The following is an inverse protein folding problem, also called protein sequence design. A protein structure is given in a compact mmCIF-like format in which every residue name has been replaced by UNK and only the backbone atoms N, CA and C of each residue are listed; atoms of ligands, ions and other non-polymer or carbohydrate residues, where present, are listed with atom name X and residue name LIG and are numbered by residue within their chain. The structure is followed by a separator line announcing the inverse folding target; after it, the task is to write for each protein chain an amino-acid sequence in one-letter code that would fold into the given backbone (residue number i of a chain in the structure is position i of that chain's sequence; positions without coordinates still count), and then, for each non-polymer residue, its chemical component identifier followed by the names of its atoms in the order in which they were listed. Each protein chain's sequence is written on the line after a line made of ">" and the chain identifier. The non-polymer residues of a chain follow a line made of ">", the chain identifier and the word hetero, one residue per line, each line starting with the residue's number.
data_IF_118802852683
#
_entry.id   IF_118802852683
#
_cell.length_a   1.000
_cell.length_b   1.000
_cell.length_c   1.000
_cell.angle_alpha   90.00
_cell.angle_beta   90.00
_cell.angle_gamma   90.00
#
_symmetry.space_group_name_H-M   'P 1'
#
loop_
_entity.id
_entity.type
_entity.pdbx_description
1 polymer ?
#
# COMPACT_ATOMS: atom_id res chain seq x y z
N UNK A 1 -22.32 12.23 -10.81
CA UNK A 1 -21.80 11.23 -9.81
C UNK A 1 -21.16 12.27 -8.62
N UNK A 2 -21.02 12.41 -7.40
CA UNK A 2 -20.54 13.31 -7.01
C UNK A 2 -19.34 12.93 -6.88
N UNK A 3 -18.10 14.31 -6.51
CA UNK A 3 -16.75 13.96 -6.52
C UNK A 3 -15.98 13.61 -5.37
N UNK A 4 -15.13 11.99 -5.24
CA UNK A 4 -14.80 11.34 -4.19
C UNK A 4 -13.97 12.35 -3.79
N UNK A 5 -13.80 12.04 -2.28
CA UNK A 5 -12.83 12.93 -1.23
C UNK A 5 -12.08 11.79 -0.83
N UNK A 6 -10.85 11.48 -0.94
CA UNK A 6 -9.83 10.73 -0.22
C UNK A 6 -9.31 11.71 1.20
N UNK A 7 -9.00 11.33 2.31
CA UNK A 7 -8.35 11.64 3.04
C UNK A 7 -6.96 10.72 4.06
N UNK A 8 -5.87 10.71 3.45
CA UNK A 8 -4.24 10.56 3.79
C UNK A 8 -3.70 11.00 4.70
N UNK A 9 -3.50 10.23 5.31
CA UNK A 9 -1.83 10.53 6.22
C UNK A 9 -0.42 11.08 5.32
N UNK A 10 0.39 11.29 5.95
CA UNK A 10 1.75 11.61 5.38
C UNK A 10 2.44 10.93 3.97
N UNK A 11 2.42 10.84 2.77
CA UNK A 11 2.87 9.85 2.03
C UNK A 11 4.00 9.69 2.04
N UNK A 12 4.86 10.02 3.46
CA UNK A 12 6.44 9.48 3.14
C UNK A 12 5.98 7.97 4.55
N UNK A 13 4.95 8.32 5.45
CA UNK A 13 4.84 7.25 6.37
C UNK A 13 3.54 6.23 6.26
N UNK A 14 2.47 6.52 5.82
CA UNK A 14 1.19 6.70 5.46
C UNK A 14 1.18 5.11 4.46
N UNK A 15 1.38 4.30 4.82
CA UNK A 15 1.40 2.45 4.30
C UNK A 15 -0.09 2.13 3.69
N UNK A 16 -0.65 3.10 4.46
CA UNK A 16 -2.21 2.53 4.73
C UNK A 16 -2.78 3.14 4.13
N UNK A 17 -2.43 4.76 3.79
CA UNK A 17 -2.94 5.51 2.30
C UNK A 17 -2.82 5.35 1.48
N UNK A 18 -1.68 5.53 1.12
CA UNK A 18 -0.88 4.55 -0.06
C UNK A 18 -1.67 3.60 -0.38
N UNK A 19 -2.41 2.76 -0.33
CA UNK A 19 -3.10 1.59 -1.07
C UNK A 19 -3.95 2.04 -1.64
N UNK A 20 -5.38 2.88 -1.19
CA UNK A 20 -6.34 3.74 -2.22
C UNK A 20 -6.06 4.35 -2.95
N UNK A 21 -5.13 5.06 -2.37
CA UNK A 21 -4.84 6.08 -3.21
C UNK A 21 -4.47 5.67 -4.65
N UNK A 22 -2.74 4.50 -4.56
CA UNK A 22 -2.80 3.72 -6.10
C UNK A 22 -3.31 3.19 -6.90
N UNK A 23 -4.65 2.33 -6.38
CA UNK A 23 -5.39 1.75 -6.51
C UNK A 23 -6.62 3.03 -7.65
N UNK A 24 -6.82 3.99 -7.04
CA UNK A 24 -7.92 5.19 -7.67
C UNK A 24 -7.40 5.70 -8.69
N UNK A 25 -6.24 5.90 -8.66
CA UNK A 25 -4.98 6.50 -9.96
C UNK A 25 -5.29 5.79 -10.71
N UNK A 26 -4.80 4.36 -10.98
CA UNK A 26 -4.71 3.21 -11.41
C UNK A 26 -6.05 2.94 -12.20
N UNK A 27 -6.91 3.02 -11.56
CA UNK A 27 -8.36 3.00 -11.65
C UNK A 27 -9.14 4.23 -13.01
N UNK A 28 -8.29 5.18 -12.83
CA UNK A 28 -8.62 6.45 -13.73
C UNK A 28 -9.79 7.01 -12.85
N UNK A 29 -9.35 7.00 -11.46
CA UNK A 29 -10.77 7.78 -10.78
C UNK A 29 -10.48 9.11 -10.04
N UNK A 30 -10.96 10.08 -10.66
CA UNK A 30 -10.93 11.35 -9.95
C UNK A 30 -11.44 11.30 -8.82
N UNK A 31 -10.49 12.18 -7.73
CA UNK A 31 -10.95 12.47 -6.83
C UNK A 31 -10.16 13.66 -5.88
N UNK A 32 -11.02 14.41 -4.88
CA UNK A 32 -10.32 15.18 -4.04
C UNK A 32 -9.33 14.83 -3.08
N UNK A 33 -7.84 14.60 -2.86
CA UNK A 33 -6.82 14.81 -1.79
C UNK A 33 -7.23 15.87 -0.50
N UNK A 34 -7.28 15.12 0.80
CA UNK A 34 -7.03 15.86 1.68
C UNK A 34 -5.93 15.22 2.74
N UNK A 35 -4.81 15.88 2.96
CA UNK A 35 -3.50 15.68 3.46
C UNK A 35 -4.12 15.83 4.91
N UNK A 36 -3.82 15.23 6.46
CA UNK A 36 -4.43 15.21 7.50
C UNK A 36 -2.29 14.71 8.02
N UNK A 37 -1.18 15.30 8.39
CA UNK A 37 -0.08 15.17 8.65
C UNK A 37 -0.25 14.51 9.92
N UNK A 38 0.34 13.17 10.39
CA UNK A 38 0.57 12.22 11.13
C UNK A 38 1.24 13.06 12.59
N UNK A 39 0.88 12.52 13.59
CA UNK A 39 2.01 12.73 14.92
C UNK A 39 2.44 13.80 15.12
N UNK A 40 0.99 15.23 14.33
CA UNK A 40 1.25 16.15 14.65
C UNK A 40 0.46 16.72 16.08
N UNK A 41 0.18 17.47 16.94
CA UNK A 41 0.12 17.65 17.90
C UNK A 41 -2.11 17.89 17.64
N UNK A 42 -2.28 18.05 16.58
CA UNK A 42 -3.98 18.36 16.38
C UNK A 42 -4.11 17.42 14.98
N UNK A 43 -3.53 16.18 14.71
CA UNK A 43 -3.79 15.26 13.77
C UNK A 43 -4.88 13.69 14.53
N UNK A 44 -4.62 13.64 15.68
CA UNK A 44 -6.00 13.03 16.14
C UNK A 44 -7.14 13.57 16.10
N UNK A 45 -7.11 14.62 16.78
CA UNK A 45 -8.55 15.79 16.25
C UNK A 45 -8.49 15.75 15.21
N UNK A 46 -8.15 15.91 13.95
CA UNK A 46 -8.68 16.17 12.73
C UNK A 46 -9.24 15.13 12.06
N UNK A 47 -8.17 13.83 12.38
CA UNK A 47 -8.65 12.41 11.74
C UNK A 47 -10.01 12.17 12.43
N UNK A 48 -10.32 12.22 13.65
CA UNK A 48 -11.74 11.84 14.23
C UNK A 48 -12.89 12.95 14.14
N UNK A 49 -12.29 14.06 13.54
CA UNK A 49 -13.55 14.72 13.09
C UNK A 49 -14.05 14.61 11.54
N UNK A 50 -12.94 13.88 10.88
CA UNK A 50 -13.60 12.90 9.95
C UNK A 50 -13.83 11.53 9.99
N UNK A 51 -13.35 10.83 10.87
CA UNK A 51 -13.82 9.44 11.04
C UNK A 51 -13.81 9.01 12.19
N UNK A 52 -14.89 8.39 13.61
CA UNK A 52 -14.78 8.10 14.73
C UNK A 52 -13.69 6.82 14.60
N UNK A 53 -13.19 6.31 13.92
CA UNK A 53 -12.57 4.99 14.74
C UNK A 53 -11.14 6.10 14.53
N UNK A 54 -10.71 7.08 13.87
CA UNK A 54 -9.24 8.05 14.03
C UNK A 54 -8.09 7.37 13.64
N UNK A 55 -8.84 6.53 12.35
CA UNK A 55 -7.79 6.69 11.47
C UNK A 55 -7.74 6.97 9.77
N UNK A 56 -7.00 7.05 9.45
CA UNK A 56 -6.56 7.10 7.59
C UNK A 56 -6.02 6.05 6.94
N UNK A 57 -6.46 5.79 6.03
CA UNK A 57 -7.30 6.63 5.17
C UNK A 57 -8.95 6.28 5.03
N UNK A 58 -9.48 7.78 4.61
CA UNK A 58 -11.13 7.40 4.52
C UNK A 58 -11.17 7.69 2.96
N UNK A 59 -12.52 7.25 2.46
CA UNK A 59 -13.04 7.74 1.28
C UNK A 59 -14.37 8.40 1.67
N UNK A 60 -14.58 9.55 0.90
CA UNK A 60 -16.36 10.01 0.77
C UNK A 60 -16.72 9.71 -0.30
N UNK A 61 -17.71 9.10 -0.87
CA UNK A 61 -18.77 9.40 -1.55
C UNK A 61 -19.69 10.17 -1.77
N UNK A 62 -20.41 11.56 -1.66
CA UNK A 62 -21.59 11.72 -1.18
C UNK A 62 -21.50 11.57 0.10
N UNK A 63 -22.77 11.15 0.58
CA UNK A 63 -22.92 11.22 1.89
C UNK A 63 -22.38 9.82 2.78
N UNK A 64 -21.38 8.98 1.48
CA UNK A 64 -21.01 7.25 2.28
C UNK A 64 -19.75 7.83 2.66
N UNK A 65 -19.32 7.48 4.12
CA UNK A 65 -17.89 7.24 4.48
C UNK A 65 -17.72 5.74 4.82
N UNK A 66 -16.48 5.71 3.95
CA UNK A 66 -15.69 4.55 4.59
C UNK A 66 -14.49 4.56 5.11
N UNK A 67 -13.60 3.63 5.34
CA UNK A 67 -12.63 3.69 6.52
C UNK A 67 -11.98 2.25 6.19
N UNK A 68 -10.78 1.68 6.74
CA UNK A 68 -10.13 0.49 6.38
C UNK A 68 -9.78 0.43 4.94
N UNK A 69 -8.62 0.56 4.80
CA UNK A 69 -7.62 0.81 3.02
C UNK A 69 -8.31 -0.65 2.35
N UNK A 70 -8.56 -1.99 2.94
CA UNK A 70 -8.92 -2.93 1.98
C UNK A 70 -10.70 -2.38 2.07
N UNK A 71 -11.59 -2.24 2.82
CA UNK A 71 -12.94 -1.62 1.98
C UNK A 71 -13.10 -0.61 1.56
N UNK A 72 -11.75 0.28 1.36
CA UNK A 72 -11.84 1.37 0.47
C UNK A 72 -11.55 0.56 -1.20
N UNK A 73 -10.33 -0.28 -1.39
CA UNK A 73 -9.80 -0.90 -2.35
C UNK A 73 -10.81 -1.26 -3.32
N UNK A 74 -12.09 -2.01 -2.21
CA UNK A 74 -13.01 -3.20 -3.21
C UNK A 74 -13.88 -2.11 -3.39
N UNK A 75 -14.46 -1.01 -2.69
CA UNK A 75 -15.23 -0.01 -3.29
C UNK A 75 -15.17 0.54 -4.46
N UNK A 76 -13.34 1.05 -4.83
CA UNK A 76 -12.96 1.15 -5.62
C UNK A 76 -13.02 0.67 -6.75
N UNK A 77 -12.86 -0.61 -6.59
CA UNK A 77 -12.85 -1.72 -7.73
C UNK A 77 -14.49 -1.92 -8.42
N UNK A 78 -15.39 -1.93 -7.45
CA UNK A 78 -16.75 -2.13 -7.61
C UNK A 78 -16.74 -0.67 -8.58
N UNK A 79 -16.68 0.60 -8.23
CA UNK A 79 -17.15 2.16 -8.61
C UNK A 79 -16.60 2.06 -10.13
N UNK A 80 -15.45 1.61 -10.17
CA UNK A 80 -14.46 1.46 -11.61
C UNK A 80 -14.92 0.75 -12.27
N UNK A 81 -15.47 -0.75 -11.87
CA UNK A 81 -15.50 -1.87 -12.90
C UNK A 81 -14.35 -2.68 -13.24
N UNK A 82 -13.54 -2.06 -12.36
CA UNK A 82 -11.87 -3.16 -12.61
C UNK A 82 -11.13 -3.44 -11.31
N UNK A 83 -9.83 -3.31 -11.34
CA UNK A 83 -8.88 -3.57 -10.18
C UNK A 83 -9.21 -4.77 -9.89
N UNK A 84 -10.28 -5.76 -10.48
CA UNK A 84 -9.93 -7.20 -10.34
C UNK A 84 -9.88 -8.19 -11.41
N UNK A 85 -9.30 -9.28 -11.66
CA UNK A 85 -9.43 -10.52 -12.35
C UNK A 85 -10.56 -10.66 -12.78
N UNK A 86 -10.96 -10.62 -14.48
CA UNK A 86 -12.70 -11.28 -14.57
C UNK A 86 -12.48 -12.54 -14.37
N UNK A 87 -11.47 -13.39 -14.18
CA UNK A 87 -11.75 -14.91 -14.08
C UNK A 87 -11.82 -14.81 -12.41
N UNK A 88 -13.05 -16.02 -12.11
CA UNK A 88 -13.44 -16.21 -10.91
C UNK A 88 -12.07 -16.38 -9.58
N UNK A 89 -11.39 -17.87 -9.98
CA UNK A 89 -10.76 -18.23 -8.89
C UNK A 89 -9.50 -17.01 -8.68
N UNK A 90 -9.15 -16.41 -9.93
CA UNK A 90 -7.47 -15.41 -10.12
C UNK A 90 -8.17 -14.55 -8.82
N UNK A 91 -9.69 -14.14 -9.19
CA UNK A 91 -10.12 -13.14 -8.56
C UNK A 91 -10.24 -13.11 -7.39
N UNK A 92 -10.79 -14.36 -6.47
CA UNK A 92 -10.58 -15.09 -5.02
C UNK A 92 -9.29 -14.58 -4.65
N UNK A 93 -8.03 -15.08 -5.66
CA UNK A 93 -6.68 -15.18 -4.90
C UNK A 93 -6.55 -13.56 -4.75
N UNK A 94 -6.90 -12.74 -5.49
CA UNK A 94 -6.18 -11.11 -5.19
C UNK A 94 -6.75 -10.95 -4.06
N UNK A 95 -8.38 -11.32 -3.52
CA UNK A 95 -9.02 -10.82 -2.53
C UNK A 95 -7.90 -11.74 -1.22
N UNK A 96 -8.17 -12.81 -1.46
CA UNK A 96 -6.93 -13.70 -0.01
C UNK A 96 -5.65 -12.89 -0.17
N UNK A 97 -5.01 -12.83 -0.79
CA UNK A 97 -3.86 -12.35 -0.29
C UNK A 97 -3.55 -10.99 -0.24
N UNK A 98 -4.40 -10.46 -0.91
CA UNK A 98 -4.95 -8.85 -0.38
C UNK A 98 -5.05 -8.51 1.40
N UNK A 99 -6.54 -9.54 1.71
CA UNK A 99 -6.15 -9.82 3.40
C UNK A 99 -5.41 -10.27 4.08
N UNK A 100 -4.94 -11.30 3.70
CA UNK A 100 -3.84 -11.83 3.78
C UNK A 100 -2.50 -10.70 4.43
N UNK A 101 -2.15 -9.30 3.34
CA UNK A 101 -1.26 -8.55 3.94
C UNK A 101 -2.28 -7.65 4.77
N UNK A 102 -3.48 -7.32 4.53
CA UNK A 102 -4.30 -6.32 5.81
C UNK A 102 -4.12 -6.88 7.14
N UNK A 103 -4.42 -8.54 7.41
CA UNK A 103 -4.37 -8.81 8.65
C UNK A 103 -3.51 -8.92 9.46
N UNK A 104 -2.16 -9.37 8.20
CA UNK A 104 -1.05 -10.34 8.90
C UNK A 104 0.39 -9.56 8.61
N UNK A 105 1.45 -9.81 9.31
CA UNK A 105 2.83 -9.37 8.84
C UNK A 105 3.26 -8.24 9.92
N UNK A 106 3.02 -8.69 11.06
CA UNK A 106 3.17 -7.47 11.90
C UNK A 106 4.30 -7.39 12.45
N UNK A 107 5.74 -8.24 12.48
CA UNK A 107 7.23 -8.10 12.41
C UNK A 107 7.30 -7.45 11.56
N UNK A 108 7.30 -7.22 10.12
CA UNK A 108 7.26 -6.74 8.98
C UNK A 108 6.74 -5.36 9.32
N UNK A 109 5.57 -5.31 9.84
CA UNK A 109 4.93 -3.62 9.88
C UNK A 109 6.07 -2.84 10.72
N UNK A 110 6.17 -3.54 12.03
CA UNK A 110 6.41 -2.87 13.30
C UNK A 110 8.35 -2.75 13.35
N UNK A 111 8.98 -3.62 12.82
CA UNK A 111 10.51 -3.54 12.92
C UNK A 111 10.97 -3.02 11.20
N UNK A 112 10.14 -2.63 10.44
CA UNK A 112 10.61 -2.24 8.43
C UNK A 112 9.24 -1.07 8.81
N UNK A 113 8.89 0.09 9.40
CA UNK A 113 7.90 0.96 9.18
C UNK A 113 8.57 1.44 7.69
N UNK A 114 7.11 1.59 7.20
CA UNK A 114 7.16 2.49 5.64
C UNK A 114 8.05 3.98 5.71
N UNK A 115 9.05 3.84 5.61
CA UNK A 115 9.98 5.34 4.97
C UNK A 115 9.99 5.42 3.50
N UNK A 116 9.12 6.28 2.85
CA UNK A 116 9.37 6.27 1.06
C UNK A 116 10.29 6.93 0.77
N UNK A 117 11.45 7.71 1.78
CA UNK A 117 12.11 8.46 1.32
C UNK A 117 13.50 7.57 1.57
N UNK A 118 13.34 6.68 2.59
CA UNK A 118 14.91 6.61 3.38
C UNK A 118 15.32 4.76 2.16
N UNK A 119 16.73 4.90 2.15
CA UNK A 119 16.90 3.73 1.83
C UNK A 119 18.54 3.90 2.74
N UNK A 120 18.28 2.25 2.53
CA UNK A 120 19.94 1.93 3.27
C UNK A 120 19.93 1.92 5.13
N UNK A 121 18.47 1.58 4.97
CA UNK A 121 18.46 0.97 6.57
C UNK A 121 18.77 -0.24 7.20
N UNK A 122 18.84 -0.36 8.37
CA UNK A 122 19.25 -1.03 9.18
C UNK A 122 18.94 -1.98 10.26
N UNK A 123 18.12 -2.96 10.66
CA UNK A 123 17.48 -3.36 11.69
C UNK A 123 17.97 -4.50 12.09
N UNK A 124 18.43 -5.36 13.29
CA UNK A 124 18.15 -6.96 13.85
C UNK A 124 17.41 -7.72 13.17
N UNK A 125 17.72 -8.59 11.95
CA UNK A 125 16.63 -9.34 11.42
C UNK A 125 16.45 -10.58 12.92
N UNK A 126 15.24 -10.85 12.72
CA UNK A 126 14.34 -11.38 14.26
C UNK A 126 13.78 -12.56 13.30
N UNK A 127 13.87 -13.52 13.84
CA UNK A 127 12.59 -14.68 13.16
C UNK A 127 11.75 -14.49 13.14
N UNK A 128 10.97 -13.39 13.75
CA UNK A 128 9.01 -13.28 13.43
C UNK A 128 9.35 -12.08 12.01
N UNK A 129 10.47 -11.44 11.94
CA UNK A 129 10.70 -10.68 10.25
C UNK A 129 11.13 -11.89 9.45
N UNK A 130 11.73 -12.65 9.62
CA UNK A 130 12.52 -13.71 8.49
C UNK A 130 11.10 -14.44 8.76
N UNK A 131 10.20 -14.71 9.20
CA UNK A 131 8.95 -15.82 8.93
C UNK A 131 7.89 -14.72 8.14
N UNK A 132 8.13 -13.32 7.96
CA UNK A 132 7.06 -12.73 7.43
C UNK A 132 7.14 -12.22 6.31
N UNK A 133 8.81 -12.20 5.51
CA UNK A 133 9.99 -12.45 4.77
C UNK A 133 9.89 -12.90 3.79
N UNK A 134 9.74 -14.62 4.29
CA UNK A 134 9.57 -16.17 3.60
C UNK A 134 8.55 -16.08 3.09
N UNK A 135 7.52 -15.64 4.03
CA UNK A 135 5.81 -15.78 3.68
C UNK A 135 5.46 -15.10 2.46
N UNK A 136 6.06 -13.79 2.35
CA UNK A 136 6.09 -12.60 1.43
C UNK A 136 7.00 -13.26 0.28
N UNK A 137 7.75 -13.21 0.12
CA UNK A 137 8.40 -14.23 -1.21
C UNK A 137 7.72 -15.52 -1.54
N UNK A 138 7.24 -16.33 -0.75
CA UNK A 138 6.57 -17.57 -1.22
C UNK A 138 5.06 -17.17 -2.29
N UNK A 139 4.61 -16.27 -1.25
CA UNK A 139 3.50 -15.57 -2.30
C UNK A 139 3.40 -14.84 -3.37
N UNK A 140 4.32 -13.98 -3.20
CA UNK A 140 4.83 -13.18 -4.36
C UNK A 140 5.04 -14.40 -5.68
N UNK A 141 6.01 -15.54 -5.53
CA UNK A 141 6.73 -15.89 -6.07
C UNK A 141 5.41 -17.27 -6.97
N UNK A 142 4.93 -17.81 -6.48
CA UNK A 142 3.34 -18.52 -6.48
C UNK A 142 2.19 -17.42 -7.47
N UNK A 143 2.23 -16.16 -6.73
CA UNK A 143 1.06 -15.26 -7.81
C UNK A 143 1.65 -15.37 -8.90
N UNK A 144 3.45 -14.68 -9.32
CA UNK A 144 3.97 -14.57 -10.45
C UNK A 144 3.82 -15.75 -11.16
N UNK A 145 4.61 -17.04 -10.75
CA UNK A 145 4.40 -18.59 -11.72
C UNK A 145 3.29 -18.65 -12.08
N UNK A 146 1.70 -18.37 -11.83
CA UNK A 146 0.64 -18.25 -12.40
C UNK A 146 0.36 -17.28 -13.26
N UNK A 147 0.99 -16.18 -13.27
CA UNK A 147 0.46 -14.78 -13.86
C UNK A 147 1.34 -14.39 -14.80
N UNK A 148 3.05 -15.04 -15.03
CA UNK A 148 4.07 -14.77 -15.33
C UNK A 148 3.69 -14.14 -17.54
N UNK A 149 2.87 -15.06 -17.29
CA UNK A 149 2.21 -15.03 -19.18
C UNK A 149 1.59 -13.89 -19.52
N UNK A 150 0.67 -13.07 -18.58
CA UNK A 150 -0.25 -12.39 -18.86
C UNK A 150 0.28 -10.60 -18.56
N UNK A 151 1.41 -10.40 -18.48
CA UNK A 151 2.07 -9.37 -17.77
C UNK A 151 3.32 -9.14 -16.59
N UNK A 152 3.79 -8.03 -15.90
CA UNK A 152 4.42 -7.61 -14.85
C UNK A 152 4.04 -7.81 -13.28
N UNK A 153 2.57 -7.69 -13.40
CA UNK A 153 2.11 -7.33 -12.12
C UNK A 153 1.77 -8.71 -11.56
N UNK A 154 1.60 -9.00 -10.00
CA UNK A 154 1.17 -9.94 -9.12
C UNK A 154 0.22 -11.43 -9.72
N UNK A 155 -0.56 -10.61 -10.65
CA UNK A 155 -1.92 -11.38 -11.51
C UNK A 155 -1.79 -11.15 -13.25
N UNK A 156 -0.70 -10.88 -13.42
CA UNK A 156 0.10 -10.03 -14.70
C UNK A 156 -0.59 -9.22 -15.06
N UNK A 157 -1.97 -8.08 -15.34
CA UNK A 157 -2.46 -7.12 -15.30
C UNK A 157 -2.49 -6.51 -13.58
N UNK A 158 -2.74 -4.89 -13.37
CA UNK A 158 -2.37 -4.35 -12.21
C UNK A 158 -3.51 -4.73 -11.50
N UNK A 159 -3.61 -4.75 -10.70
CA UNK A 159 -4.29 -5.09 -9.80
C UNK A 159 -4.66 -4.70 -8.10
N UNK A 160 -5.88 -4.89 -7.42
CA UNK A 160 -5.91 -4.31 -6.32
C UNK A 160 -4.58 -4.97 -4.75
N UNK A 161 -4.30 -6.33 -5.32
CA UNK A 161 -2.81 -6.88 -4.79
C UNK A 161 -1.99 -5.96 -5.11
N UNK A 162 -1.80 -5.51 -5.98
CA UNK A 162 -0.53 -4.59 -6.33
C UNK A 162 -0.44 -3.49 -5.60
N UNK A 163 -1.90 -2.64 -5.60
CA UNK A 163 -2.14 -1.20 -4.63
C UNK A 163 -1.48 -1.61 -3.01
N UNK A 164 -2.06 -3.10 -2.59
CA UNK A 164 -2.24 -3.40 -1.23
C UNK A 164 -0.77 -3.79 -1.05
N UNK A 165 0.32 -4.45 -1.83
CA UNK A 165 1.62 -5.05 -1.39
C UNK A 165 2.71 -3.55 -1.92
N UNK A 166 2.27 -2.44 -2.39
CA UNK A 166 3.17 -1.44 -2.71
C UNK A 166 4.00 -0.85 -1.93
N UNK A 167 3.49 -0.72 -0.34
CA UNK A 167 4.17 -0.28 0.56
C UNK A 167 5.09 -1.58 0.99
N UNK A 168 4.76 -2.53 0.96
CA UNK A 168 5.53 -4.03 1.36
C UNK A 168 7.02 -3.52 0.22
N UNK A 169 6.86 -3.29 -0.74
CA UNK A 169 8.27 -2.92 -2.03
C UNK A 169 9.12 -2.44 -1.86
N UNK A 170 8.15 -1.03 -1.05
CA UNK A 170 8.69 0.02 -0.05
C UNK A 170 9.87 0.40 0.83
N UNK A 171 9.38 -1.06 2.15
CA UNK A 171 9.80 -1.47 2.88
C UNK A 171 11.24 -2.32 2.76
N UNK A 172 10.98 -3.13 1.45
CA UNK A 172 12.14 -3.91 1.04
C UNK A 172 13.42 -3.41 0.16
N UNK A 173 12.57 -2.24 -0.20
CA UNK A 173 13.70 -1.25 -0.39
C UNK A 173 14.15 -0.34 0.33
N UNK A 174 13.84 -0.22 1.32
CA UNK A 174 14.39 1.02 1.93
C UNK A 174 15.64 -0.01 3.07
N UNK A 175 14.65 -1.10 3.56
CA UNK A 175 16.09 -2.05 4.46
C UNK A 175 17.10 -3.19 3.87
N UNK A 176 16.69 -3.21 1.87
CA UNK A 176 17.40 -3.76 1.58
C UNK A 176 17.34 -5.38 1.61
N UNK A 177 16.42 -5.38 1.22
CA UNK A 177 15.93 -7.28 1.85
C UNK A 177 16.90 -7.37 0.12
N UNK A 178 17.26 -8.98 1.01
CA UNK A 178 17.45 -10.00 -0.19
C UNK A 178 16.81 -10.92 -0.37
N UNK A 179 16.26 -11.71 -1.43
CA UNK A 179 15.24 -11.78 -2.01
C UNK A 179 15.22 -12.86 -3.20
N UNK A 180 14.45 -13.72 -3.75
CA UNK A 180 14.56 -14.37 -5.21
C UNK A 180 14.42 -13.71 -5.77
N UNK A 181 14.46 -13.87 -6.81
CA UNK A 181 14.83 -13.23 -8.60
C UNK A 181 13.21 -13.06 -8.74
N UNK A 182 12.53 -14.02 -8.67
CA UNK A 182 10.81 -13.63 -9.18
C UNK A 182 10.80 -12.12 -8.32
N UNK A 183 10.92 -11.97 -7.04
CA UNK A 183 10.37 -10.91 -6.19
C UNK A 183 10.83 -9.53 -6.50
N UNK A 184 12.32 -9.46 -7.08
CA UNK A 184 13.21 -8.85 -7.32
C UNK A 184 12.51 -7.92 -8.54
N UNK A 185 12.62 -8.57 -9.94
CA UNK A 185 11.31 -8.72 -10.87
C UNK A 185 9.98 -7.62 -10.62
N UNK A 186 9.15 -8.49 -9.67
CA UNK A 186 8.19 -7.26 -9.45
C UNK A 186 8.48 -6.37 -8.83
N UNK A 187 9.39 -6.20 -7.55
CA UNK A 187 10.02 -4.86 -6.78
C UNK A 187 10.23 -3.85 -8.12
N UNK A 188 10.78 -4.25 -9.09
CA UNK A 188 11.45 -3.27 -10.06
C UNK A 188 10.09 -3.21 -11.06
N UNK A 189 9.18 -3.93 -11.35
CA UNK A 189 8.45 -3.54 -11.80
C UNK A 189 7.57 -2.12 -11.56
N UNK A 190 7.07 -2.56 -9.83
CA UNK A 190 6.02 -1.40 -8.71
C UNK A 190 7.15 -0.19 -8.73
N UNK A 191 8.69 -0.57 -8.53
CA UNK A 191 9.37 0.78 -8.18
C UNK A 191 9.27 1.66 -9.46
N UNK A 192 8.90 1.25 -10.65
CA UNK A 192 9.15 1.67 -11.88
C UNK A 192 7.92 2.38 -12.31
N UNK A 193 6.24 2.07 -11.49
CA UNK A 193 5.52 2.69 -11.63
C UNK A 193 5.42 3.96 -11.45
N UNK A 194 4.55 4.76 -13.10
CA UNK A 194 4.91 6.26 -13.00
C UNK A 194 3.90 6.94 -11.67
N UNK A 195 2.44 5.87 -11.42
CA UNK A 195 1.85 6.27 -10.59
C UNK A 195 2.37 6.22 -9.09
N UNK A 196 3.10 5.09 -9.02
CA UNK A 196 3.85 5.26 -7.89
C UNK A 196 4.92 6.41 -7.74
N UNK A 197 5.38 6.54 -8.82
CA UNK A 197 6.68 7.79 -8.96
C UNK A 197 6.06 9.04 -8.21
N UNK A 198 5.02 9.44 -8.89
CA UNK A 198 4.41 10.47 -8.33
C UNK A 198 4.30 10.77 -6.69
N UNK A 199 3.62 9.21 -6.12
CA UNK A 199 3.62 9.55 -4.39
C UNK A 199 4.73 9.71 -4.12
N UNK A 200 5.82 9.29 -4.55
CA UNK A 200 7.20 9.44 -4.10
C UNK A 200 7.96 10.59 -4.31
N UNK A 201 7.58 11.37 -5.14
CA UNK A 201 8.05 12.62 -5.58
C UNK A 201 7.22 13.50 -4.47
N UNK A 202 6.07 13.39 -4.39
CA UNK A 202 4.99 14.20 -3.37
C UNK A 202 5.98 13.92 -1.66
N UNK A 203 5.74 12.63 -1.89
CA UNK A 203 6.44 12.27 -0.15
C UNK A 203 7.81 12.69 -0.17
N UNK A 204 8.94 12.89 -0.62
CA UNK A 204 10.11 13.75 -1.10
C UNK A 204 10.04 15.15 -0.10
N UNK A 205 9.03 16.20 -0.76
CA UNK A 205 8.68 17.21 -0.58
C UNK A 205 8.13 17.69 0.74
N UNK A 206 7.60 16.27 1.68
CA UNK A 206 7.00 16.83 2.54
C UNK A 206 8.05 17.16 4.08
N UNK A 207 7.81 18.09 4.63
CA UNK A 207 8.49 18.53 5.84
C UNK A 207 8.31 17.48 7.02
N UNK A 208 7.31 17.28 6.81
CA UNK A 208 7.23 16.33 8.28
C UNK A 208 7.91 15.43 8.47
N UNK A 209 8.26 14.43 10.13
CA UNK A 209 8.65 13.34 10.58
C UNK A 209 7.96 12.98 11.30
N UNK A 210 7.86 11.15 11.50
CA UNK A 210 7.26 10.66 12.50
C UNK A 210 8.04 10.03 13.77
N UNK A 211 7.26 9.13 14.62
CA UNK A 211 8.38 8.76 15.45
C UNK A 211 9.10 7.58 14.96
N UNK A 212 8.74 7.31 13.73
CA UNK A 212 9.82 5.66 13.12
C UNK A 212 10.51 6.21 12.22
N UNK A 213 10.94 7.80 11.90
CA UNK A 213 11.87 8.51 11.27
C UNK A 213 13.63 7.45 11.73
N UNK A 214 13.84 7.37 12.76
CA UNK A 214 14.87 7.06 13.24
C UNK A 214 15.20 5.93 13.25
N UNK A 215 14.13 4.65 12.98
CA UNK A 215 13.93 3.02 12.60
C UNK A 215 15.55 3.18 11.88
N UNK A 216 16.33 2.69 12.26
CA UNK A 216 17.68 1.94 11.47
C UNK A 216 18.21 2.33 10.54
N UNK A 217 18.52 3.51 11.01
CA UNK A 217 19.38 4.52 10.75
C UNK A 217 20.65 4.13 11.11
#
# INVERSE_FOLDING_TARGET
>A
MSRLTLVIGNKNYSSWSLRPWLLARHLGLEFDEVLIPLDQPDSQARIRAVNAAGRVPVLRDGELLLWESIAICEYLCELAGGGLPAERGARALVRSVSAEMHAGFGALRSQWPMNARATGRHTPMTDALRHDLARIETLWCDCRARAAAAGPWLFGGYSMADAIYAPVVLRLRTYGAQLAAPVHQYMATTLADPVLQEWLAAAAAEPWTTASEGIGR
#
